data_IF_927602645610
#
_entry.id   IF_927602645610
#
_cell.length_a   1.000
_cell.length_b   1.000
_cell.length_c   1.000
_cell.angle_alpha   90.00
_cell.angle_beta   90.00
_cell.angle_gamma   90.00
#
_symmetry.space_group_name_H-M   'P 1'
#
loop_
_entity.id
_entity.type
_entity.pdbx_description
1 polymer ?
#
# COMPACT_ATOMS: atom_id res chain seq x y z
N UNK A 1 -86.91 15.36 -4.11
CA UNK A 1 -85.83 15.70 -4.19
C UNK A 1 -85.21 15.48 -2.93
N UNK A 2 -84.70 13.99 -2.47
CA UNK A 2 -83.50 13.77 -1.82
C UNK A 2 -82.57 12.87 -1.71
N UNK A 3 -81.54 12.73 -2.89
CA UNK A 3 -81.26 12.43 -3.11
C UNK A 3 -79.45 12.87 -3.26
N UNK A 4 -79.34 14.40 -2.45
CA UNK A 4 -78.07 15.24 -2.75
C UNK A 4 -77.32 14.85 -1.23
N UNK A 5 -77.93 14.90 -0.06
CA UNK A 5 -77.36 14.98 1.23
C UNK A 5 -76.75 13.74 1.31
N UNK A 6 -77.59 12.47 0.66
CA UNK A 6 -76.42 10.96 1.03
C UNK A 6 -75.04 10.50 0.47
N UNK A 7 -74.83 11.81 -0.71
CA UNK A 7 -73.96 11.47 -1.15
C UNK A 7 -72.62 12.26 -0.21
N UNK A 8 -72.69 13.50 -0.02
CA UNK A 8 -71.89 14.22 0.53
C UNK A 8 -71.85 13.40 2.44
N UNK A 9 -72.79 12.63 3.30
CA UNK A 9 -72.50 12.12 4.38
C UNK A 9 -71.44 10.70 4.02
N UNK A 10 -71.93 9.82 3.01
CA UNK A 10 -70.87 9.07 2.72
C UNK A 10 -69.23 9.47 2.66
N UNK A 11 -69.18 10.44 1.40
CA UNK A 11 -67.62 10.89 1.52
C UNK A 11 -67.04 11.36 2.65
N UNK A 12 -67.90 11.72 3.59
CA UNK A 12 -67.22 12.28 5.19
C UNK A 12 -67.17 11.47 6.03
N UNK A 13 -67.67 10.22 5.70
CA UNK A 13 -67.16 9.32 6.60
C UNK A 13 -66.42 8.22 5.99
N UNK A 14 -66.49 8.38 4.75
CA UNK A 14 -64.84 7.59 4.01
C UNK A 14 -63.52 7.99 4.59
N UNK A 15 -63.24 10.14 4.59
CA UNK A 15 -62.02 10.74 4.44
C UNK A 15 -61.99 10.68 6.29
N UNK A 16 -62.84 10.45 7.01
CA UNK A 16 -63.08 9.95 8.40
C UNK A 16 -62.18 8.97 8.80
N UNK A 17 -62.87 7.98 8.44
CA UNK A 17 -62.27 6.54 8.31
C UNK A 17 -60.60 6.30 8.09
N UNK A 18 -60.68 6.88 6.82
CA UNK A 18 -59.22 6.66 6.27
C UNK A 18 -58.59 7.74 7.07
N UNK A 19 -58.78 8.91 8.08
CA UNK A 19 -58.08 9.76 8.84
C UNK A 19 -57.50 9.05 10.30
N UNK A 20 -58.58 8.24 10.77
CA UNK A 20 -58.47 7.62 11.96
C UNK A 20 -57.52 6.21 11.36
N UNK A 21 -57.64 5.38 10.48
CA UNK A 21 -56.50 4.43 10.27
C UNK A 21 -55.34 5.13 9.99
N UNK A 22 -54.96 6.06 9.64
CA UNK A 22 -53.67 6.33 9.66
C UNK A 22 -52.95 6.79 10.71
N UNK A 23 -54.11 7.14 12.19
CA UNK A 23 -53.66 7.75 13.38
C UNK A 23 -53.03 7.14 14.48
N UNK A 24 -54.08 5.98 14.00
CA UNK A 24 -53.70 4.25 15.07
C UNK A 24 -52.40 3.06 14.59
N UNK A 25 -51.89 3.69 13.72
CA UNK A 25 -50.56 2.78 13.23
C UNK A 25 -49.17 3.89 14.22
N UNK A 26 -49.21 3.87 14.97
CA UNK A 26 -48.31 4.32 15.70
C UNK A 26 -47.64 2.56 16.34
N UNK A 27 -46.15 3.23 16.10
CA UNK A 27 -44.94 2.26 16.66
C UNK A 27 -44.53 0.69 16.29
N UNK A 28 -44.14 0.51 14.91
CA UNK A 28 -43.16 -0.74 14.85
C UNK A 28 -41.85 0.11 15.41
N UNK A 29 -40.90 -0.53 15.84
CA UNK A 29 -40.06 -0.59 16.07
C UNK A 29 -38.95 -0.23 15.25
N UNK A 30 -38.62 0.70 14.73
CA UNK A 30 -37.21 0.95 13.82
C UNK A 30 -36.13 1.32 14.45
N UNK A 31 -36.01 -0.29 15.14
CA UNK A 31 -34.05 -0.38 15.25
C UNK A 31 -32.99 -1.57 15.05
N UNK A 32 -33.92 -2.69 14.39
CA UNK A 32 -33.18 -4.00 14.07
C UNK A 32 -32.78 -3.79 12.60
N UNK A 33 -32.94 -2.77 11.75
CA UNK A 33 -32.33 -3.00 10.17
C UNK A 33 -31.32 -1.83 9.91
N UNK A 34 -30.74 -1.01 11.37
CA UNK A 34 -29.01 -0.84 10.72
C UNK A 34 -27.72 -1.85 11.00
N UNK A 35 -28.45 -2.37 11.79
CA UNK A 35 -27.62 -3.61 12.59
C UNK A 35 -27.25 -4.32 11.41
N UNK A 36 -27.67 -4.53 10.45
CA UNK A 36 -27.44 -5.95 9.46
C UNK A 36 -26.97 -5.64 8.36
N UNK A 37 -26.69 -4.58 8.15
CA UNK A 37 -26.01 -4.19 6.71
C UNK A 37 -24.15 -3.26 7.47
N UNK A 38 -23.96 -3.09 8.54
CA UNK A 38 -22.80 -3.42 8.76
C UNK A 38 -22.03 -4.50 9.06
N UNK A 39 -22.76 -5.45 9.78
CA UNK A 39 -22.74 -6.99 9.69
C UNK A 39 -22.03 -7.41 8.44
N UNK A 40 -23.23 -7.38 7.21
CA UNK A 40 -22.85 -7.91 6.14
C UNK A 40 -21.46 -7.47 5.47
N UNK A 41 -21.40 -5.87 5.69
CA UNK A 41 -20.26 -5.44 5.03
C UNK A 41 -18.90 -5.53 5.54
N UNK A 42 -19.00 -5.69 7.11
CA UNK A 42 -17.52 -6.50 7.53
C UNK A 42 -17.90 -7.95 6.85
N UNK A 43 -18.53 -8.70 6.95
CA UNK A 43 -18.54 -10.40 6.89
C UNK A 43 -17.68 -10.51 5.27
N UNK A 44 -18.30 -9.36 4.08
CA UNK A 44 -17.76 -9.36 2.70
C UNK A 44 -16.53 -9.03 3.15
N UNK A 45 -16.01 -8.09 3.68
CA UNK A 45 -14.51 -7.32 3.66
C UNK A 45 -13.63 -8.17 4.29
N UNK A 46 -13.96 -9.00 5.64
CA UNK A 46 -13.31 -10.12 6.54
C UNK A 46 -12.80 -11.14 5.09
N UNK A 47 -14.05 -11.85 4.61
CA UNK A 47 -13.54 -12.92 3.86
C UNK A 47 -12.51 -12.60 2.39
N UNK A 48 -12.99 -11.38 2.22
CA UNK A 48 -11.69 -11.07 0.93
C UNK A 48 -10.56 -11.01 1.34
N UNK A 49 -10.07 -10.60 2.58
CA UNK A 49 -9.01 -9.99 3.45
C UNK A 49 -8.30 -11.79 4.01
N UNK A 50 -8.74 -12.59 4.62
CA UNK A 50 -8.81 -13.67 5.07
C UNK A 50 -8.60 -15.10 3.92
N UNK A 51 -9.25 -14.78 3.36
CA UNK A 51 -9.70 -16.14 2.23
C UNK A 51 -8.67 -16.03 0.92
N UNK A 52 -8.36 -14.31 0.41
CA UNK A 52 -7.49 -14.20 -0.34
C UNK A 52 -5.95 -14.18 0.59
N UNK A 53 -5.66 -15.67 1.08
CA UNK A 53 -3.85 -16.10 1.39
C UNK A 53 -3.53 -15.88 -0.25
N UNK A 54 -3.40 -14.73 -0.76
CA UNK A 54 -2.55 -14.47 -1.82
C UNK A 54 -0.41 -15.39 -1.20
N UNK A 55 -0.94 -16.66 -1.18
CA UNK A 55 0.23 -16.99 -1.02
C UNK A 55 1.10 -16.46 -2.45
N UNK A 56 1.76 -15.86 -2.34
CA UNK A 56 2.36 -15.28 -3.76
C UNK A 56 2.98 -16.40 -4.77
N UNK A 57 2.17 -16.28 -5.47
CA UNK A 57 2.72 -17.16 -6.91
C UNK A 57 4.22 -16.52 -7.07
N UNK A 58 5.62 -17.27 -6.44
CA UNK A 58 6.48 -16.75 -7.25
C UNK A 58 6.88 -17.54 -8.47
N UNK A 59 5.71 -17.45 -9.37
CA UNK A 59 5.40 -18.10 -10.99
C UNK A 59 6.22 -17.12 -11.98
N UNK A 60 7.36 -17.27 -12.36
CA UNK A 60 8.17 -16.15 -13.65
C UNK A 60 8.79 -15.27 -12.97
N UNK A 61 8.90 -15.09 -11.28
CA UNK A 61 10.16 -14.67 -10.40
C UNK A 61 11.08 -14.84 -10.16
N UNK A 62 12.10 -14.68 -10.81
CA UNK A 62 13.47 -15.53 -10.65
C UNK A 62 13.97 -15.01 -8.87
N UNK A 63 13.70 -13.48 -8.87
CA UNK A 63 14.19 -12.88 -7.74
C UNK A 63 13.55 -11.57 -7.01
N UNK A 64 13.74 -11.40 -6.18
CA UNK A 64 13.47 -10.00 -5.40
C UNK A 64 14.55 -9.68 -4.21
N UNK A 65 15.04 -8.29 -4.18
CA UNK A 65 15.98 -7.93 -3.78
C UNK A 65 15.57 -6.45 -3.33
N UNK A 66 15.47 -6.24 -1.47
CA UNK A 66 14.87 -5.07 -1.17
C UNK A 66 16.80 -4.62 -0.58
N UNK A 67 16.50 -3.58 -0.72
CA UNK A 67 17.99 -2.15 -0.20
C UNK A 67 17.10 -0.87 0.42
N UNK A 68 17.79 -1.23 1.83
CA UNK A 68 17.01 0.14 3.02
C UNK A 68 18.61 0.93 2.51
N UNK A 69 17.82 1.78 2.06
CA UNK A 69 19.22 3.47 2.01
C UNK A 69 18.68 4.23 3.18
N UNK A 70 19.67 4.94 3.63
CA UNK A 70 19.17 6.00 4.75
C UNK A 70 17.96 6.68 5.12
N UNK A 71 16.82 7.09 3.86
CA UNK A 71 15.83 7.40 3.89
C UNK A 71 15.23 7.23 2.43
N UNK A 72 15.40 5.90 1.98
CA UNK A 72 14.81 5.10 0.53
C UNK A 72 14.97 3.97 1.01
N UNK A 73 13.63 2.86 -0.01
CA UNK A 73 13.63 1.81 0.01
C UNK A 73 13.87 1.32 -1.60
N UNK A 74 14.70 0.72 -1.84
CA UNK A 74 14.90 0.16 -3.99
C UNK A 74 14.92 -1.20 -3.73
N UNK A 75 13.93 -1.63 -4.89
CA UNK A 75 13.26 -2.90 -4.83
C UNK A 75 13.68 -2.98 -6.24
N UNK A 76 14.30 -4.34 -6.40
CA UNK A 76 14.67 -4.59 -7.66
C UNK A 76 14.29 -6.50 -7.80
N UNK A 77 13.02 -6.18 -9.31
CA UNK A 77 12.46 -7.53 -9.14
C UNK A 77 13.45 -8.01 -10.53
N UNK A 78 13.62 -9.35 -10.59
CA UNK A 78 13.97 -9.86 -11.74
C UNK A 78 13.21 -11.25 -12.21
N UNK A 79 13.11 -11.33 -13.35
CA UNK A 79 12.05 -12.35 -14.13
C UNK A 79 12.51 -13.24 -14.99
N UNK A 80 11.92 -14.83 -15.15
CA UNK A 80 12.54 -15.54 -15.79
C UNK A 80 12.13 -15.33 -17.09
N UNK A 81 11.10 -14.27 -18.17
CA UNK A 81 10.51 -14.00 -19.27
C UNK A 81 10.84 -12.75 -19.10
N UNK A 82 10.54 -12.23 -20.30
CA UNK A 82 10.40 -10.89 -20.11
C UNK A 82 8.58 -10.35 -19.92
N UNK A 83 8.82 -9.44 -18.46
CA UNK A 83 8.14 -8.65 -18.24
C UNK A 83 7.14 -7.49 -18.72
N UNK A 84 5.54 -7.97 -18.73
CA UNK A 84 5.08 -6.81 -19.19
C UNK A 84 4.42 -6.20 -18.95
N UNK A 85 4.08 -6.48 -17.15
CA UNK A 85 3.09 -6.59 -15.87
C UNK A 85 3.34 -4.79 -15.91
N UNK A 86 3.14 -5.14 -14.07
CA UNK A 86 3.73 -3.58 -13.25
C UNK A 86 3.76 -3.99 -12.08
N UNK A 87 4.23 -2.83 -11.40
CA UNK A 87 4.96 -3.29 -10.14
C UNK A 87 4.48 -1.64 -9.04
N UNK A 88 3.76 -2.17 -8.22
CA UNK A 88 3.30 -0.77 -7.73
C UNK A 88 3.56 -1.10 -5.75
N UNK A 89 3.19 -0.35 -4.87
CA UNK A 89 2.77 -0.07 -3.71
C UNK A 89 1.37 -0.14 -3.75
N UNK A 90 1.00 -1.07 -2.33
CA UNK A 90 -0.32 -1.27 -1.64
C UNK A 90 -1.12 0.20 -1.64
N UNK A 91 -2.26 0.21 -2.46
CA UNK A 91 -3.17 1.47 -2.89
C UNK A 91 -2.68 2.65 -3.95
N UNK A 92 -1.55 2.08 -4.80
CA UNK A 92 -0.88 3.38 -5.71
C UNK A 92 -1.51 2.87 -7.14
N UNK A 93 -2.07 1.80 -7.36
CA UNK A 93 -2.51 1.70 -8.65
C UNK A 93 -3.48 2.04 -9.29
N UNK A 94 -4.12 2.76 -8.60
CA UNK A 94 -5.63 3.79 -9.62
C UNK A 94 -4.68 4.95 -9.87
N UNK A 95 -3.19 5.46 -9.32
CA UNK A 95 -2.75 6.46 -9.59
C UNK A 95 -1.78 6.36 -10.71
N UNK A 96 -1.39 5.42 -10.34
CA UNK A 96 -0.30 5.15 -11.81
C UNK A 96 0.37 6.06 -11.97
N UNK A 97 1.22 6.65 -10.70
CA UNK A 97 2.21 7.51 -11.06
C UNK A 97 3.53 7.04 -9.92
N UNK A 98 4.62 7.28 -10.53
CA UNK A 98 6.11 7.33 -10.17
C UNK A 98 6.00 8.31 -8.64
N UNK A 99 6.60 7.93 -7.31
CA UNK A 99 7.53 6.42 -7.42
C UNK A 99 6.87 5.43 -7.13
N UNK A 100 5.47 5.42 -6.84
CA UNK A 100 5.00 4.28 -6.71
C UNK A 100 4.10 2.97 -7.28
N UNK A 101 4.37 3.83 -8.56
CA UNK A 101 3.84 2.60 -10.07
C UNK A 101 4.92 2.40 -10.75
N UNK A 102 5.43 1.87 -11.34
CA UNK A 102 6.63 1.35 -12.81
C UNK A 102 6.00 0.40 -13.06
N UNK A 103 6.08 0.62 -14.82
CA UNK A 103 5.58 0.09 -15.45
C UNK A 103 6.80 0.56 -16.25
N UNK A 104 7.23 -1.02 -17.08
CA UNK A 104 8.70 -1.41 -17.81
C UNK A 104 8.20 -0.60 -18.95
N UNK A 105 9.43 0.32 -19.36
CA UNK A 105 9.53 1.29 -20.73
C UNK A 105 9.43 0.17 -22.20
N UNK A 106 9.52 -1.10 -21.83
CA UNK A 106 10.02 -2.35 -23.22
C UNK A 106 9.50 -3.28 -22.52
N UNK A 107 8.67 -3.93 -23.14
CA UNK A 107 8.17 -5.64 -23.08
C UNK A 107 9.50 -6.52 -23.12
N UNK A 108 10.53 -5.96 -23.62
CA UNK A 108 11.83 -6.98 -23.29
C UNK A 108 12.64 -7.63 -22.12
N UNK A 109 12.46 -6.58 -21.12
CA UNK A 109 12.95 -6.08 -19.59
C UNK A 109 12.38 -7.19 -18.91
N UNK A 110 13.86 -7.41 -18.25
CA UNK A 110 13.49 -8.68 -17.26
C UNK A 110 13.73 -8.39 -15.90
N UNK A 111 14.48 -7.19 -15.86
CA UNK A 111 14.52 -6.78 -14.60
C UNK A 111 14.03 -5.47 -14.27
N UNK A 112 13.41 -5.33 -13.04
CA UNK A 112 12.56 -3.54 -13.17
C UNK A 112 12.88 -3.24 -11.78
N UNK A 113 13.07 -2.38 -11.42
CA UNK A 113 13.43 -1.48 -10.59
C UNK A 113 12.06 -0.04 -9.79
N UNK A 114 12.10 0.27 -8.37
CA UNK A 114 11.56 1.06 -7.84
C UNK A 114 11.94 1.47 -6.70
N UNK A 115 12.31 2.73 -7.12
CA UNK A 115 12.45 3.22 -5.56
C UNK A 115 11.74 4.34 -4.87
N UNK A 116 11.36 4.17 -3.68
CA UNK A 116 10.78 5.51 -3.64
C UNK A 116 11.10 6.00 -1.43
N UNK A 117 11.03 6.84 -1.48
CA UNK A 117 11.48 7.62 0.30
C UNK A 117 10.66 6.65 1.18
N UNK A 118 11.44 6.76 2.55
CA UNK A 118 10.47 6.23 3.37
C UNK A 118 9.48 7.21 3.78
N UNK A 119 8.86 8.01 3.55
CA UNK A 119 7.68 8.65 4.31
C UNK A 119 6.96 8.45 2.84
N UNK A 120 6.92 8.23 1.51
CA UNK A 120 6.51 7.81 0.43
C UNK A 120 5.41 6.93 0.37
N UNK A 121 4.64 6.69 -0.54
CA UNK A 121 4.34 5.32 -0.87
C UNK A 121 3.56 4.41 -0.21
N UNK A 122 2.81 5.43 1.10
CA UNK A 122 2.58 5.02 2.24
C UNK A 122 2.78 3.75 2.78
N UNK A 123 3.97 4.31 2.73
CA UNK A 123 5.03 3.27 3.92
C UNK A 123 4.54 3.99 5.28
N UNK A 124 4.42 2.58 6.41
CA UNK A 124 4.07 2.57 7.73
C UNK A 124 5.08 2.72 8.18
N UNK A 125 4.87 3.55 9.46
CA UNK A 125 6.26 3.96 10.42
C UNK A 125 5.59 3.69 11.58
N UNK A 126 7.11 2.64 12.09
CA UNK A 126 6.33 2.18 13.64
C UNK A 126 7.75 2.23 14.36
N UNK A 127 8.17 3.55 15.15
CA UNK A 127 9.33 3.42 15.66
C UNK A 127 10.30 3.77 14.70
N UNK A 128 11.57 2.71 14.77
CA UNK A 128 12.69 2.75 13.26
C UNK A 128 12.67 1.97 12.65
N UNK A 129 11.43 1.29 12.92
CA UNK A 129 10.78 0.19 11.44
C UNK A 129 9.55 1.27 10.01
N UNK A 130 10.31 0.74 9.10
CA UNK A 130 9.60 1.08 7.88
C UNK A 130 9.19 -0.19 6.93
N UNK A 131 7.71 -0.45 6.77
CA UNK A 131 7.10 -1.17 6.22
C UNK A 131 6.32 -0.91 5.19
N UNK A 132 6.36 -2.06 4.15
CA UNK A 132 5.41 -1.49 2.71
C UNK A 132 5.15 -2.81 2.07
N UNK A 133 3.99 -2.76 1.25
CA UNK A 133 3.51 -3.88 0.49
C UNK A 133 3.70 -3.85 -0.88
N UNK A 134 4.37 -4.28 -1.79
CA UNK A 134 4.62 -3.57 -3.29
C UNK A 134 4.09 -5.22 -3.68
N UNK A 135 3.26 -4.84 -4.87
CA UNK A 135 2.09 -5.55 -5.99
C UNK A 135 3.31 -5.77 -7.04
N UNK A 136 3.62 -6.95 -7.66
CA UNK A 136 3.99 -7.41 -8.76
C UNK A 136 2.78 -7.78 -9.30
N UNK A 137 2.17 -7.04 -10.50
CA UNK A 137 1.14 -7.88 -11.22
C UNK A 137 1.74 -8.37 -12.71
N UNK A 138 1.47 -9.41 -13.20
CA UNK A 138 2.00 -9.71 -15.06
C UNK A 138 1.48 -9.25 -15.61
N UNK A 139 0.00 -9.05 -15.60
CA UNK A 139 -0.62 -8.48 -16.58
C UNK A 139 -1.04 -6.79 -16.06
N UNK A 140 -1.19 -5.60 -17.54
CA UNK A 140 -1.18 -4.71 -16.33
C UNK A 140 -3.11 -4.26 -16.07
N UNK A 141 -4.08 -4.96 -16.81
CA UNK A 141 -5.14 -4.51 -16.97
C UNK A 141 -5.61 -5.74 -16.21
N UNK A 142 -5.37 -6.95 -15.22
CA UNK A 142 -6.01 -7.56 -14.98
C UNK A 142 -5.73 -8.23 -13.80
N UNK A 143 -5.78 -8.39 -12.57
CA UNK A 143 -5.47 -9.12 -11.53
C UNK A 143 -5.28 -10.78 -11.87
N UNK A 144 -4.21 -11.38 -11.71
CA UNK A 144 -4.24 -12.17 -12.08
C UNK A 144 -4.36 -13.59 -11.06
N UNK A 145 -4.04 -14.88 -10.80
CA UNK A 145 -3.49 -15.91 -9.59
C UNK A 145 -2.55 -15.83 -9.82
N UNK A 146 -1.59 -15.46 -10.93
CA UNK A 146 -0.22 -15.13 -11.21
C UNK A 146 0.40 -14.21 -10.56
N UNK A 147 0.02 -12.76 -9.95
CA UNK A 147 0.14 -12.08 -9.58
C UNK A 147 0.75 -12.19 -8.10
N UNK A 148 1.41 -11.28 -7.29
CA UNK A 148 2.52 -11.31 -6.08
C UNK A 148 2.56 -10.36 -5.71
N UNK A 149 2.48 -10.55 -4.39
CA UNK A 149 2.49 -9.72 -3.10
C UNK A 149 3.79 -9.49 -2.35
N UNK A 150 4.85 -8.57 -1.95
CA UNK A 150 5.60 -8.74 -1.16
C UNK A 150 5.60 -8.03 0.20
N UNK A 151 6.10 -8.47 1.50
CA UNK A 151 5.85 -7.23 2.64
C UNK A 151 7.44 -6.95 2.23
N UNK A 152 7.54 -5.61 2.41
CA UNK A 152 9.00 -5.20 2.68
C UNK A 152 9.37 -4.68 3.89
N UNK A 153 10.32 -4.50 4.19
CA UNK A 153 10.87 -4.46 5.45
C UNK A 153 12.18 -3.81 6.05
N UNK A 154 12.00 -2.17 6.07
CA UNK A 154 13.66 -1.89 6.88
C UNK A 154 13.53 -1.37 8.20
N UNK A 155 14.17 -2.62 9.17
CA UNK A 155 14.11 -2.31 10.34
C UNK A 155 15.52 -1.28 10.86
N UNK A 156 15.94 -0.17 11.33
CA UNK A 156 16.98 0.58 11.71
C UNK A 156 17.08 0.39 13.05
N UNK A 157 16.52 -0.35 13.68
CA UNK A 157 16.53 -0.21 15.41
C UNK A 157 17.83 -1.15 15.77
N UNK A 158 18.23 -2.40 15.06
CA UNK A 158 19.28 -3.50 14.87
C UNK A 158 20.49 -2.36 13.86
N UNK A 159 21.32 -1.87 14.55
CA UNK A 159 22.58 -1.37 13.87
C UNK A 159 23.13 -2.36 13.25
N UNK A 160 23.33 -2.83 11.76
CA UNK A 160 24.41 -3.36 10.96
C UNK A 160 25.43 -3.33 11.30
N UNK A 161 26.33 -3.94 12.11
CA UNK A 161 27.74 -4.58 12.43
C UNK A 161 28.23 -4.55 11.09
N UNK A 162 28.53 -3.39 10.44
CA UNK A 162 29.92 -3.35 9.76
C UNK A 162 30.86 -3.35 9.83
N UNK A 163 31.80 -3.69 10.89
CA UNK A 163 33.03 -3.28 11.12
C UNK A 163 34.13 -2.93 9.91
N UNK A 164 33.92 -1.34 9.26
CA UNK A 164 34.70 -0.81 8.13
C UNK A 164 35.81 -0.68 9.24
N UNK A 165 37.20 -1.64 8.46
CA UNK A 165 38.57 -1.60 8.80
C UNK A 165 38.57 -0.34 7.67
N UNK A 166 38.72 0.97 8.02
CA UNK A 166 39.88 1.61 7.38
C UNK A 166 41.03 1.80 7.14
N UNK A 167 41.58 1.09 6.48
CA UNK A 167 43.18 1.18 6.38
C UNK A 167 43.68 2.30 5.34
N UNK A 168 44.55 3.88 6.39
CA UNK A 168 44.74 4.13 5.90
C UNK A 168 46.13 4.35 5.39
N UNK A 169 46.37 4.08 4.36
CA UNK A 169 47.72 3.80 3.58
C UNK A 169 48.52 5.16 3.91
N UNK A 170 49.04 6.03 5.00
CA UNK A 170 50.16 6.68 5.36
C UNK A 170 51.31 6.37 4.60
N UNK A 171 51.66 6.80 3.03
CA UNK A 171 52.88 6.88 2.31
C UNK A 171 54.19 7.90 3.16
N UNK A 172 54.62 6.94 4.33
CA UNK A 172 56.30 7.57 4.74
C UNK A 172 56.74 8.73 3.78
N UNK A 173 56.61 9.65 3.64
CA UNK A 173 57.52 10.42 2.93
C UNK A 173 58.72 10.79 4.00
N UNK A 174 59.87 9.95 3.97
CA UNK A 174 61.59 9.91 4.32
C UNK A 174 61.63 11.26 5.08
N UNK A 175 62.22 11.31 6.03
CA UNK A 175 62.77 12.87 6.61
C UNK A 175 63.32 13.53 6.14
N UNK A 176 63.22 14.37 5.26
CA UNK A 176 64.46 15.48 4.92
C UNK A 176 65.56 15.47 5.58
N UNK A 177 66.65 15.33 5.70
CA UNK A 177 67.72 15.74 6.58
C UNK A 177 68.11 16.86 5.96
N UNK A 178 68.04 17.95 6.91
CA UNK A 178 68.01 19.27 6.83
C UNK A 178 69.81 19.54 7.07
N UNK A 179 70.60 19.51 6.25
CA UNK A 179 72.34 19.78 6.97
C UNK A 179 72.19 21.37 7.59
N UNK A 180 72.29 21.23 8.86
CA UNK A 180 72.67 21.94 9.41
C UNK A 180 74.17 22.37 8.99
N UNK A 181 74.77 23.57 8.24
CA UNK A 181 76.55 23.73 8.26
C UNK A 181 76.82 24.48 9.74
N UNK A 182 77.61 23.62 10.20
CA UNK A 182 78.37 24.00 11.77
C UNK A 182 79.28 25.13 11.08
N UNK A 183 79.23 26.66 11.66
CA UNK A 183 79.77 27.25 11.29
C UNK A 183 81.28 27.44 12.59
N UNK A 184 82.20 26.83 12.13
CA UNK A 184 83.45 26.67 12.98
C UNK A 184 83.93 28.50 13.38
N UNK A 185 84.09 28.46 14.37
CA UNK A 185 84.87 29.71 15.01
C UNK A 185 86.49 29.43 14.52
N UNK A 186 87.38 30.41 14.39
CA UNK A 186 88.01 30.89 14.65
C UNK A 186 88.30 32.46 14.75
#
# INVERSE_FOLDING_TARGET
MFIKSRKYLVIFFINFVLMIYTATATSRNKNDDQQQQETQKEIWEQHLTDTFKIEGSDQGIQKVNLKCGSNSMHIMLETEKPFTGVMYTRGSFYKQTAPCFVKPSSSSVRSIEMTFQLNQCQTIKEGELYTNVVVIQNDPELITPGDSAFSLECDFRSPRNLDVKADMQTRERAPQQLRGTSRKRQ
#
